data_IF_380440659668
#
_entry.id   IF_380440659668
#
_cell.length_a   1.000
_cell.length_b   1.000
_cell.length_c   1.000
_cell.angle_alpha   90.00
_cell.angle_beta   90.00
_cell.angle_gamma   90.00
#
_symmetry.space_group_name_H-M   'P 1'
#
loop_
_entity.id
_entity.type
_entity.pdbx_description
1 polymer ?
#
# COMPACT_ATOMS: atom_id res chain seq x y z
N UNK A 1 -23.75 -16.88 37.42
CA UNK A 1 -23.97 -16.13 36.43
C UNK A 1 -22.59 -15.27 36.46
N UNK A 2 -21.43 -15.40 36.05
CA UNK A 2 -20.57 -15.18 35.75
C UNK A 2 -19.71 -15.06 34.76
N UNK A 3 -20.50 -15.89 33.78
CA UNK A 3 -19.71 -16.78 32.62
C UNK A 3 -20.53 -16.83 31.71
N UNK A 4 -21.47 -16.03 31.78
CA UNK A 4 -22.58 -16.18 30.33
C UNK A 4 -22.05 -14.98 29.45
N UNK A 5 -21.46 -14.11 30.32
CA UNK A 5 -20.91 -12.20 29.44
C UNK A 5 -19.47 -12.63 28.65
N UNK A 6 -18.96 -13.64 28.75
CA UNK A 6 -17.51 -13.84 28.13
C UNK A 6 -17.91 -14.22 26.66
N UNK A 7 -18.93 -15.36 26.67
CA UNK A 7 -18.93 -15.98 25.33
C UNK A 7 -20.08 -15.05 23.96
N UNK A 8 -21.23 -13.93 24.46
CA UNK A 8 -20.88 -12.88 23.94
C UNK A 8 -20.52 -11.69 23.13
N UNK A 9 -19.28 -11.90 23.76
CA UNK A 9 -18.11 -10.15 23.20
C UNK A 9 -17.27 -11.11 21.96
N UNK A 10 -17.11 -12.63 21.89
CA UNK A 10 -16.28 -13.12 20.59
C UNK A 10 -17.23 -13.23 19.42
N UNK A 11 -18.36 -13.19 19.13
CA UNK A 11 -19.31 -13.12 17.94
C UNK A 11 -19.45 -12.16 17.17
N UNK A 12 -19.07 -10.93 17.97
CA UNK A 12 -19.65 -9.49 17.46
C UNK A 12 -18.65 -8.84 16.28
N UNK A 13 -17.13 -9.69 16.36
CA UNK A 13 -16.11 -9.15 15.36
C UNK A 13 -16.37 -10.23 14.07
N UNK A 14 -17.59 -9.32 13.43
CA UNK A 14 -17.43 -10.24 12.39
C UNK A 14 -16.26 -9.46 11.32
N UNK A 15 -15.66 -10.89 11.13
CA UNK A 15 -14.90 -10.59 9.76
C UNK A 15 -14.99 -9.86 8.96
N UNK A 16 -14.24 -8.43 9.40
CA UNK A 16 -14.67 -7.44 7.87
C UNK A 16 -14.42 -8.32 6.42
N UNK A 17 -15.50 -8.18 5.94
CA UNK A 17 -15.74 -9.16 3.99
C UNK A 17 -14.66 -7.97 3.37
N UNK A 18 -14.25 -8.19 1.97
CA UNK A 18 -14.09 -7.53 1.32
C UNK A 18 -15.40 -7.33 0.03
N UNK A 19 -16.40 -7.19 0.73
CA UNK A 19 -17.85 -6.98 -0.34
C UNK A 19 -17.69 -5.87 -0.27
N UNK A 20 -16.47 -4.10 -0.72
CA UNK A 20 -16.40 -3.35 -0.94
C UNK A 20 -17.54 -3.12 -2.46
N UNK A 21 -18.61 -2.20 -1.87
CA UNK A 21 -19.64 -2.42 -2.99
C UNK A 21 -19.31 -1.15 -4.58
N UNK A 22 -18.44 -0.41 -3.99
CA UNK A 22 -17.94 0.30 -5.23
C UNK A 22 -17.03 -0.44 -6.24
N UNK A 23 -16.25 -1.71 -5.86
CA UNK A 23 -15.23 -2.42 -6.12
C UNK A 23 -16.35 -3.46 -7.65
N UNK A 24 -16.52 -3.67 -8.49
CA UNK A 24 -16.78 -3.97 -9.32
C UNK A 24 -16.89 -5.94 -9.05
N UNK A 25 -17.75 -6.74 -9.33
CA UNK A 25 -17.66 -7.99 -9.54
C UNK A 25 -16.46 -8.82 -10.05
N UNK A 26 -16.30 -8.29 -11.89
CA UNK A 26 -15.25 -8.64 -12.40
C UNK A 26 -13.99 -8.45 -11.91
N UNK A 27 -13.94 -7.59 -11.06
CA UNK A 27 -12.62 -7.49 -10.17
C UNK A 27 -11.81 -8.87 -9.15
N UNK A 28 -12.97 -9.27 -9.08
CA UNK A 28 -13.12 -10.29 -7.86
C UNK A 28 -12.90 -11.73 -8.77
N UNK A 29 -13.95 -11.52 -10.08
CA UNK A 29 -13.12 -12.87 -10.98
C UNK A 29 -11.85 -12.70 -11.37
N UNK A 30 -11.38 -11.60 -11.69
CA UNK A 30 -10.45 -11.36 -12.45
C UNK A 30 -8.67 -11.70 -11.13
N UNK A 31 -9.24 -11.46 -10.35
CA UNK A 31 -8.02 -11.89 -9.20
C UNK A 31 -8.52 -13.03 -8.87
N UNK A 32 -9.23 -13.89 -8.90
CA UNK A 32 -9.68 -15.52 -8.47
C UNK A 32 -10.34 -15.88 -7.25
N UNK A 33 -11.20 -14.45 -6.92
CA UNK A 33 -11.23 -14.63 -5.00
C UNK A 33 -12.90 -14.47 -5.24
N UNK A 34 -13.32 -14.87 -4.13
CA UNK A 34 -14.75 -14.60 -3.58
C UNK A 34 -15.33 -13.62 -2.95
N UNK A 35 -16.30 -12.62 -3.17
CA UNK A 35 -16.26 -11.66 -2.65
C UNK A 35 -16.22 -12.09 -0.83
N UNK A 36 -16.58 -12.79 -0.99
CA UNK A 36 -16.27 -13.01 0.92
C UNK A 36 -15.13 -13.03 1.80
N UNK A 37 -14.07 -13.15 0.55
CA UNK A 37 -12.75 -12.84 1.11
C UNK A 37 -12.18 -11.74 2.04
N UNK A 38 -11.91 -12.04 2.76
CA UNK A 38 -10.82 -11.16 3.66
C UNK A 38 -10.50 -9.51 3.24
N UNK A 39 -10.49 -8.80 3.37
CA UNK A 39 -9.46 -7.42 3.01
C UNK A 39 -8.43 -7.43 2.70
N UNK A 40 -7.40 -8.30 3.58
CA UNK A 40 -5.96 -8.67 3.42
C UNK A 40 -5.68 -9.67 2.06
N UNK A 41 -6.84 -10.43 1.77
CA UNK A 41 -6.38 -11.62 0.88
C UNK A 41 -7.12 -10.41 -0.49
N UNK A 42 -8.17 -9.81 -0.51
CA UNK A 42 -8.64 -8.98 -1.71
C UNK A 42 -6.80 -7.84 -1.94
N UNK A 43 -6.68 -7.25 -0.95
CA UNK A 43 -5.57 -6.72 -0.88
C UNK A 43 -4.05 -7.23 -1.34
N UNK A 44 -3.54 -8.00 -0.86
CA UNK A 44 -2.24 -9.33 -1.67
C UNK A 44 -2.66 -9.49 -3.05
N UNK A 45 -4.00 -9.76 -3.13
CA UNK A 45 -4.64 -10.50 -4.58
C UNK A 45 -4.40 -9.02 -5.94
N UNK A 46 -5.12 -8.07 -5.05
CA UNK A 46 -4.58 -6.40 -5.99
C UNK A 46 -3.43 -6.22 -6.39
N UNK A 47 -2.78 -6.07 -4.80
CA UNK A 47 -0.97 -6.01 -5.01
C UNK A 47 -0.21 -7.19 -5.54
N UNK A 48 -0.51 -8.13 -5.79
CA UNK A 48 0.06 -9.21 -6.98
C UNK A 48 0.03 -8.89 -8.17
N UNK A 49 -1.67 -8.17 -8.57
CA UNK A 49 -1.34 -7.77 -10.19
C UNK A 49 -1.03 -6.67 -10.03
N UNK A 50 -1.10 -5.66 -9.11
CA UNK A 50 -0.65 -4.45 -9.43
C UNK A 50 0.89 -4.36 -10.00
N UNK A 51 2.01 -5.75 -8.79
CA UNK A 51 3.41 -5.50 -9.47
C UNK A 51 3.98 -6.19 -9.89
N UNK A 52 3.22 -7.15 -10.81
CA UNK A 52 3.50 -8.31 -11.84
C UNK A 52 3.71 -7.48 -13.19
N UNK A 53 5.14 -7.64 -13.36
CA UNK A 53 5.37 -7.12 -15.31
C UNK A 53 4.55 -7.19 -15.97
N UNK A 54 3.84 -8.45 -16.05
CA UNK A 54 3.14 -9.16 -17.13
C UNK A 54 2.03 -8.43 -17.51
N UNK A 55 1.26 -7.51 -16.23
CA UNK A 55 0.50 -6.52 -16.20
C UNK A 55 0.63 -5.00 -16.34
N UNK A 56 1.86 -4.97 -16.55
CA UNK A 56 2.47 -3.45 -16.68
C UNK A 56 3.17 -2.76 -15.68
N UNK A 57 3.99 -3.47 -14.58
CA UNK A 57 4.51 -2.65 -13.79
C UNK A 57 6.33 -2.61 -14.61
N UNK A 58 6.88 -1.60 -14.11
CA UNK A 58 8.57 -1.44 -14.39
C UNK A 58 8.83 -1.27 -15.89
N UNK A 59 9.64 -1.12 -16.35
CA UNK A 59 10.50 -0.32 -17.98
C UNK A 59 9.36 -0.31 -19.08
N UNK A 60 8.26 -1.72 -18.74
CA UNK A 60 7.06 -2.08 -19.96
C UNK A 60 8.64 -2.64 -21.27
N UNK A 61 7.22 -2.76 -22.36
CA UNK A 61 8.00 -3.70 -23.35
C UNK A 61 9.13 -2.99 -24.14
N UNK A 62 9.34 -1.83 -24.16
CA UNK A 62 10.23 -0.79 -24.81
C UNK A 62 11.66 -0.30 -23.65
N UNK A 63 11.71 -0.90 -22.83
CA UNK A 63 12.63 -0.85 -21.18
C UNK A 63 13.99 -0.36 -22.12
N UNK A 64 14.23 -1.22 -22.95
CA UNK A 64 15.78 -1.49 -23.35
C UNK A 64 15.83 0.49 -24.42
N UNK A 65 15.01 0.72 -24.52
CA UNK A 65 14.99 2.03 -25.33
C UNK A 65 15.21 2.69 -24.76
N UNK A 66 15.19 3.22 -23.33
CA UNK A 66 15.05 4.65 -22.63
C UNK A 66 15.50 4.51 -21.31
N UNK A 67 16.19 5.60 -20.62
CA UNK A 67 16.52 5.16 -19.35
C UNK A 67 16.19 6.38 -18.43
N UNK A 68 15.93 6.14 -17.15
CA UNK A 68 15.42 7.17 -16.22
C UNK A 68 16.00 8.50 -15.89
N UNK A 69 15.63 9.60 -16.23
CA UNK A 69 15.85 11.10 -15.79
C UNK A 69 15.83 11.14 -14.06
N UNK A 70 16.72 11.73 -13.61
CA UNK A 70 16.99 11.71 -11.96
C UNK A 70 15.55 12.54 -11.91
N UNK A 71 14.95 12.75 -11.69
CA UNK A 71 13.53 13.36 -11.42
C UNK A 71 12.10 11.96 -11.55
N UNK A 72 12.43 10.83 -12.76
CA UNK A 72 11.79 9.46 -12.94
C UNK A 72 11.64 8.68 -11.57
N UNK A 73 12.13 9.01 -10.49
CA UNK A 73 12.16 8.26 -9.48
C UNK A 73 10.96 8.32 -8.40
N UNK A 74 10.43 9.78 -9.00
CA UNK A 74 9.19 10.00 -8.22
C UNK A 74 7.64 10.16 -9.33
N UNK A 75 7.74 9.44 -10.35
CA UNK A 75 6.85 9.50 -11.54
C UNK A 75 6.92 7.96 -11.37
N UNK A 76 8.18 7.17 -11.24
CA UNK A 76 7.40 5.11 -10.97
C UNK A 76 9.09 5.38 -9.69
N UNK A 77 8.07 5.35 -8.93
CA UNK A 77 9.46 4.84 -7.25
C UNK A 77 9.19 3.73 -7.29
N UNK A 78 8.60 3.05 -7.82
CA UNK A 78 8.31 1.32 -7.50
C UNK A 78 9.88 0.70 -8.63
N UNK A 79 10.01 1.11 -9.64
CA UNK A 79 10.94 1.06 -10.32
C UNK A 79 11.99 1.45 -9.95
N UNK A 80 12.09 2.57 -9.54
CA UNK A 80 13.35 3.67 -9.65
C UNK A 80 13.77 4.68 -9.01
N UNK A 81 12.94 4.25 -7.32
CA UNK A 81 13.21 4.82 -6.17
C UNK A 81 14.41 4.33 -5.03
N UNK A 82 15.37 5.36 -4.89
CA UNK A 82 16.92 4.91 -3.86
C UNK A 82 16.74 5.78 -2.77
N UNK A 83 16.73 5.37 -1.79
CA UNK A 83 16.58 6.23 -0.66
C UNK A 83 18.13 7.08 -1.06
N UNK A 84 17.76 8.54 -0.57
CA UNK A 84 19.18 9.40 -0.64
C UNK A 84 20.25 8.76 0.39
N UNK A 85 21.23 9.51 0.08
CA UNK A 85 22.99 8.89 1.41
C UNK A 85 23.08 10.32 1.99
N UNK A 86 22.83 11.41 1.86
CA UNK A 86 23.28 12.62 2.37
C UNK A 86 22.86 12.48 3.75
N UNK A 87 21.97 12.04 4.15
CA UNK A 87 21.26 12.12 5.57
C UNK A 87 21.28 10.34 5.99
N UNK A 88 22.12 10.14 6.94
CA UNK A 88 22.28 8.71 7.55
C UNK A 88 21.82 8.64 9.03
N UNK A 89 20.99 8.61 9.35
CA UNK A 89 20.35 8.54 10.48
C UNK A 89 19.08 7.65 10.19
N UNK A 90 18.67 6.93 11.86
CA UNK A 90 17.76 6.13 12.23
C UNK A 90 17.01 7.00 12.73
N UNK A 91 15.42 7.48 12.35
CA UNK A 91 14.99 8.22 12.81
C UNK A 91 13.33 7.55 13.26
N UNK A 92 13.37 8.02 15.09
CA UNK A 92 11.68 7.57 15.06
C UNK A 92 10.94 8.49 14.44
N UNK A 93 9.43 8.12 14.84
CA UNK A 93 8.26 8.84 14.39
C UNK A 93 8.19 10.60 14.90
N UNK A 94 8.40 10.49 16.14
CA UNK A 94 8.85 11.89 16.84
C UNK A 94 10.23 12.78 15.81
N UNK A 95 10.79 11.99 15.48
CA UNK A 95 12.36 12.18 15.37
C UNK A 95 12.10 13.14 13.53
N UNK A 96 11.21 12.45 12.97
CA UNK A 96 10.48 12.48 11.24
C UNK A 96 9.67 13.80 11.52
N UNK A 97 9.14 14.32 12.30
CA UNK A 97 8.34 15.47 12.20
C UNK A 97 8.91 16.31 12.65
N UNK A 98 9.84 16.67 13.62
CA UNK A 98 10.66 17.53 14.20
C UNK A 98 11.84 17.80 13.38
N UNK A 99 12.38 17.22 12.50
CA UNK A 99 13.53 17.63 11.73
C UNK A 99 12.85 18.02 10.08
N UNK A 100 11.32 17.52 10.00
CA UNK A 100 10.59 17.98 8.94
C UNK A 100 10.03 19.25 9.08
N UNK A 101 10.03 19.76 10.13
CA UNK A 101 9.67 21.02 10.94
C UNK A 101 10.34 22.55 10.05
N UNK A 102 11.79 22.15 10.11
CA UNK A 102 12.87 23.11 9.69
C UNK A 102 13.01 22.53 8.04
N UNK A 103 13.41 20.96 7.74
CA UNK A 103 13.42 20.94 6.79
C UNK A 103 12.74 20.86 5.24
N UNK A 104 11.50 20.61 5.61
CA UNK A 104 10.47 21.31 4.37
C UNK A 104 9.17 21.58 5.64
N UNK A 105 9.19 23.09 5.94
CA UNK A 105 7.79 22.97 6.90
C UNK A 105 6.38 22.78 6.27
N UNK A 106 6.58 23.46 4.95
CA UNK A 106 5.39 23.26 4.42
C UNK A 106 4.92 22.12 4.05
N UNK A 107 5.43 20.51 4.32
CA UNK A 107 5.16 19.03 4.38
C UNK A 107 4.35 18.88 5.49
N UNK A 108 5.08 19.24 6.53
CA UNK A 108 4.42 19.39 7.75
C UNK A 108 3.52 20.14 8.24
N UNK A 109 2.92 21.02 8.22
CA UNK A 109 1.75 21.64 7.77
C UNK A 109 1.05 21.86 7.43
N UNK A 110 1.07 20.45 6.36
CA UNK A 110 0.10 20.29 5.25
C UNK A 110 -0.75 18.95 5.95
N UNK A 111 0.13 17.71 6.39
CA UNK A 111 -0.29 16.58 7.24
C UNK A 111 -0.56 16.81 8.39
#
# INVERSE_FOLDING_TARGET
>A
MKYALVICGVLAAGQAQANFPTVPKETYEALKIERSASPKELYEALLKRYLDPAQGVGKGKYGDYWQPVSFSRYFDPHTFYKPPQAVKEVASREQCVKCHTDESPGWVAAW
#
